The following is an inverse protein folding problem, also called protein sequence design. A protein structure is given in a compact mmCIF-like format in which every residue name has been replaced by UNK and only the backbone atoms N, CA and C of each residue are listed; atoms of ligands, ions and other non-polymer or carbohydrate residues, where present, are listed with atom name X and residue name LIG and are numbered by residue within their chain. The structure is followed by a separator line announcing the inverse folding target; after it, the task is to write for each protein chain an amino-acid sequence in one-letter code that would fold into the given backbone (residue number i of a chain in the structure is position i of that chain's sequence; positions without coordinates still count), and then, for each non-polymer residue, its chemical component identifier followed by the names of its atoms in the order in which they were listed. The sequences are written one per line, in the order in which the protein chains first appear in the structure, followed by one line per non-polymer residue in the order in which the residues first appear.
data_IF_599778512442
#
_entry.id   IF_599778512442
#
_cell.length_a   1.000
_cell.length_b   1.000
_cell.length_c   1.000
_cell.angle_alpha   90.00
_cell.angle_beta   90.00
_cell.angle_gamma   90.00
#
_symmetry.space_group_name_H-M   'P 1'
#
loop_
_entity.id
_entity.type
_entity.pdbx_description
1 polymer ?
#
# COMPACT_ATOMS: atom_id res chain seq x y z
N UNK A 1 -18.59 40.78 6.63
CA UNK A 1 -19.63 39.96 6.05
C UNK A 1 -19.02 39.29 4.90
N UNK A 2 -18.75 40.10 3.72
CA UNK A 2 -17.70 39.42 2.92
C UNK A 2 -16.91 38.94 2.94
N UNK A 3 -15.59 39.43 3.21
CA UNK A 3 -14.66 38.12 4.03
C UNK A 3 -14.64 36.83 4.74
N UNK A 4 -16.06 36.51 5.00
CA UNK A 4 -16.13 35.51 6.04
C UNK A 4 -16.85 34.66 5.18
N UNK A 5 -17.47 34.80 4.32
CA UNK A 5 -18.25 34.27 3.10
C UNK A 5 -16.81 33.91 1.69
N UNK A 6 -16.07 34.73 1.85
CA UNK A 6 -15.01 34.55 0.87
C UNK A 6 -14.15 33.12 1.41
N UNK A 7 -13.55 33.44 2.80
CA UNK A 7 -13.31 32.48 3.65
C UNK A 7 -13.84 30.90 3.90
N UNK A 8 -15.49 31.13 4.52
CA UNK A 8 -16.03 30.18 4.09
C UNK A 8 -16.30 28.92 2.99
N UNK A 9 -16.07 29.92 1.59
CA UNK A 9 -16.10 29.09 0.21
C UNK A 9 -14.53 28.52 0.31
N UNK A 10 -13.12 29.50 0.23
CA UNK A 10 -12.04 28.77 0.33
C UNK A 10 -12.00 27.90 0.73
N UNK A 11 -12.33 27.46 2.26
CA UNK A 11 -11.62 26.36 2.97
C UNK A 11 -13.34 25.12 2.43
N UNK A 12 -14.38 25.27 2.20
CA UNK A 12 -14.99 24.45 1.56
C UNK A 12 -14.48 24.04 -0.05
N UNK A 13 -13.81 24.55 -0.35
CA UNK A 13 -13.42 24.32 -1.93
C UNK A 13 -12.19 23.38 -1.28
N UNK A 14 -10.85 23.46 -0.38
CA UNK A 14 -10.17 23.18 -0.26
C UNK A 14 -10.66 21.84 0.51
N UNK A 15 -11.79 21.55 1.60
CA UNK A 15 -12.54 20.54 1.96
C UNK A 15 -12.92 19.76 1.20
N UNK A 16 -13.63 20.17 -0.32
CA UNK A 16 -13.79 18.77 -1.60
C UNK A 16 -12.65 18.53 -1.90
N UNK A 17 -11.47 18.97 -2.50
CA UNK A 17 -10.14 19.19 -3.09
C UNK A 17 -9.44 18.21 -2.46
N UNK A 18 -9.38 18.25 -1.05
CA UNK A 18 -8.35 17.25 -0.24
C UNK A 18 -8.54 15.68 0.08
N UNK A 19 -9.48 15.29 -0.29
CA UNK A 19 -9.86 13.64 -0.18
C UNK A 19 -9.45 12.81 -1.75
N UNK A 20 -9.57 14.32 -2.70
CA UNK A 20 -9.40 13.64 -3.87
C UNK A 20 -7.47 13.48 -4.16
N UNK A 21 -7.24 14.39 -3.44
CA UNK A 21 -5.75 14.51 -3.91
C UNK A 21 -4.82 13.51 -2.80
N UNK A 22 -5.57 12.88 -1.56
CA UNK A 22 -4.78 11.72 -0.71
C UNK A 22 -4.99 10.61 -1.32
N UNK A 23 -6.36 10.23 -2.11
CA UNK A 23 -6.40 9.14 -2.97
C UNK A 23 -5.88 8.88 -3.92
N UNK A 24 -5.30 10.02 -4.31
CA UNK A 24 -4.44 9.36 -5.69
C UNK A 24 -2.70 9.21 -5.11
N UNK A 25 -2.66 10.09 -4.04
CA UNK A 25 -1.56 9.91 -3.42
C UNK A 25 -1.29 8.34 -2.53
N UNK A 26 -2.51 7.75 -2.15
CA UNK A 26 -2.59 6.41 -1.93
C UNK A 26 -2.49 5.55 -2.84
N UNK A 27 -3.34 5.82 -3.86
CA UNK A 27 -3.21 5.08 -5.33
C UNK A 27 -1.27 4.71 -5.68
N UNK A 28 -0.88 5.79 -5.90
CA UNK A 28 0.72 5.97 -5.89
C UNK A 28 1.65 5.20 -5.28
N UNK A 29 1.03 5.15 -3.87
CA UNK A 29 2.08 4.52 -2.74
C UNK A 29 1.78 3.29 -3.39
N UNK A 30 0.61 2.46 -3.15
CA UNK A 30 0.34 1.62 -3.40
C UNK A 30 0.94 0.89 -4.80
N UNK A 31 1.12 1.63 -5.93
CA UNK A 31 1.95 1.18 -7.22
C UNK A 31 2.96 0.97 -6.75
N UNK A 32 3.65 1.83 -6.19
CA UNK A 32 5.11 1.55 -5.68
C UNK A 32 5.34 0.57 -4.60
N UNK A 33 4.69 0.23 -3.93
CA UNK A 33 4.54 -0.86 -2.69
C UNK A 33 4.45 -2.33 -3.88
N UNK A 34 3.81 -2.56 -4.57
CA UNK A 34 3.24 -3.79 -5.49
C UNK A 34 4.67 -3.61 -6.69
N UNK A 35 5.25 -1.80 -6.99
CA UNK A 35 6.46 -2.80 -8.03
C UNK A 35 7.90 -3.25 -7.12
N UNK A 36 7.72 -2.51 -6.01
CA UNK A 36 9.04 -3.18 -4.92
C UNK A 36 8.77 -4.38 -5.06
N UNK A 37 7.37 -5.03 -4.71
CA UNK A 37 7.08 -6.29 -4.46
C UNK A 37 7.77 -7.21 -5.30
N UNK A 38 7.56 -6.52 -6.82
CA UNK A 38 7.81 -7.43 -8.22
C UNK A 38 8.82 -7.60 -8.15
N UNK A 39 9.93 -6.22 -8.32
CA UNK A 39 11.28 -6.26 -8.67
C UNK A 39 11.90 -7.33 -7.28
N UNK A 40 11.45 -7.05 -6.23
CA UNK A 40 12.27 -7.93 -4.74
C UNK A 40 11.72 -9.46 -5.39
N UNK A 41 10.42 -10.07 -5.87
CA UNK A 41 10.41 -11.36 -6.18
C UNK A 41 11.30 -11.66 -7.17
N UNK A 42 11.71 -11.10 -8.84
CA UNK A 42 12.25 -11.00 -9.81
C UNK A 42 14.05 -11.08 -9.35
N UNK A 43 14.17 -10.39 -8.12
CA UNK A 43 15.51 -10.37 -7.96
C UNK A 43 15.86 -11.72 -7.27
N UNK A 44 14.89 -11.83 -6.21
CA UNK A 44 15.19 -13.43 -4.68
C UNK A 44 15.11 -14.34 -6.40
N UNK A 45 14.04 -14.42 -7.17
CA UNK A 45 14.37 -15.73 -8.01
C UNK A 45 15.24 -16.15 -8.83
N UNK A 46 15.89 -14.59 -9.36
CA UNK A 46 16.78 -14.73 -10.21
C UNK A 46 18.07 -15.06 -9.32
N UNK A 47 18.20 -14.80 -8.05
CA UNK A 47 19.43 -15.36 -7.29
C UNK A 47 19.51 -16.74 -6.66
N UNK A 48 18.09 -17.09 -6.77
CA UNK A 48 18.10 -18.27 -6.18
C UNK A 48 18.27 -19.42 -7.52
N UNK A 49 17.86 -18.91 -8.44
CA UNK A 49 18.81 -19.65 -9.69
C UNK A 49 19.96 -19.56 -10.64
N UNK A 50 20.71 -18.36 -10.24
CA UNK A 50 21.54 -17.72 -10.13
C UNK A 50 22.39 -19.28 -9.29
N UNK A 51 22.47 -19.36 -8.28
CA UNK A 51 22.86 -19.99 -6.96
C UNK A 51 23.03 -21.47 -7.50
N UNK A 52 21.42 -21.76 -7.82
CA UNK A 52 21.87 -23.21 -8.62
C UNK A 52 22.55 -23.31 -9.86
N UNK A 53 22.46 -22.91 -10.66
CA UNK A 53 23.36 -22.83 -11.81
C UNK A 53 24.98 -22.96 -11.28
N UNK A 54 25.45 -21.99 -10.40
CA UNK A 54 26.48 -22.24 -9.35
C UNK A 54 26.83 -23.59 -8.95
N UNK A 55 25.65 -24.10 -7.83
CA UNK A 55 26.09 -25.36 -7.50
C UNK A 55 26.27 -26.83 -8.23
N UNK A 56 25.23 -26.48 -9.65
CA UNK A 56 24.95 -27.46 -10.73
C UNK A 56 26.42 -27.57 -11.28
N UNK A 57 27.53 -25.59 -11.66
CA UNK A 57 28.60 -26.04 -11.97
C UNK A 57 29.83 -26.68 -11.29
N UNK A 58 29.72 -26.51 -10.29
CA UNK A 58 30.54 -27.01 -8.97
C UNK A 58 30.75 -28.31 -8.64
N UNK A 59 29.60 -29.08 -9.83
CA UNK A 59 29.25 -30.95 -9.95
C UNK A 59 30.43 -31.21 -10.70
N UNK A 60 31.65 -32.35 -9.95
CA UNK A 60 32.91 -32.37 -10.96
C UNK A 60 33.06 -34.02 -10.82
N UNK A 61 32.13 -34.84 -9.88
CA UNK A 61 32.18 -36.38 -9.43
C UNK A 61 31.43 -36.47 -8.59
N UNK A 62 31.17 -37.81 -8.05
CA UNK A 62 30.16 -38.63 -7.07
C UNK A 62 29.72 -37.97 -6.08
N UNK A 63 30.73 -37.46 -5.77
CA UNK A 63 30.82 -36.99 -4.02
C UNK A 63 30.16 -35.64 -4.31
N UNK A 64 30.29 -34.37 -5.00
CA UNK A 64 29.87 -33.57 -5.58
C UNK A 64 28.71 -33.63 -5.75
N UNK A 65 27.84 -34.52 -6.34
CA UNK A 65 26.79 -34.78 -6.91
C UNK A 65 25.86 -35.19 -5.97
N UNK A 66 26.30 -35.89 -5.00
CA UNK A 66 25.49 -36.18 -3.20
C UNK A 66 25.33 -35.14 -2.91
N UNK A 67 26.30 -33.55 -2.55
CA UNK A 67 26.23 -32.42 -1.99
C UNK A 67 24.74 -31.64 -3.17
N UNK A 68 25.28 -31.55 -4.10
CA UNK A 68 23.85 -31.21 -4.99
C UNK A 68 22.71 -31.28 -4.62
N UNK A 69 22.38 -33.23 -4.91
CA UNK A 69 21.52 -34.00 -4.34
C UNK A 69 20.95 -33.60 -2.66
N UNK A 70 21.60 -33.49 -1.95
CA UNK A 70 21.61 -32.60 -0.36
C UNK A 70 21.34 -31.29 -0.23
N UNK A 71 21.64 -30.37 -1.27
CA UNK A 71 21.22 -29.33 -1.45
C UNK A 71 19.85 -28.61 -2.38
N UNK A 72 19.52 -30.35 -2.72
CA UNK A 72 17.75 -29.52 -3.75
C UNK A 72 17.25 -29.57 -2.78
N UNK A 73 17.26 -30.35 -1.45
CA UNK A 73 16.21 -30.38 -0.48
C UNK A 73 16.38 -29.32 0.33
N UNK A 74 17.37 -28.32 0.85
CA UNK A 74 17.29 -26.72 1.19
C UNK A 74 16.80 -25.82 0.09
N UNK A 75 16.84 -26.16 -1.03
CA UNK A 75 16.03 -25.21 -2.32
C UNK A 75 15.18 -25.13 -2.25
N UNK A 76 14.96 -26.09 -2.34
CA UNK A 76 13.12 -26.34 -1.86
C UNK A 76 12.39 -25.66 -1.12
N UNK A 77 12.93 -26.21 0.68
CA UNK A 77 12.40 -25.59 1.54
C UNK A 77 12.66 -23.98 1.52
N UNK A 78 13.55 -23.40 0.90
CA UNK A 78 14.07 -22.49 0.98
C UNK A 78 12.66 -21.46 -0.20
N UNK A 79 12.46 -22.13 -1.10
CA UNK A 79 11.85 -21.61 -2.12
C UNK A 79 10.07 -21.69 -1.25
N UNK A 80 9.66 -22.78 -0.71
CA UNK A 80 8.54 -22.86 -0.31
C UNK A 80 8.27 -22.13 0.94
N UNK A 81 9.58 -21.62 1.69
CA UNK A 81 9.57 -20.21 2.80
C UNK A 81 9.51 -18.61 1.89
N UNK A 82 9.83 -18.35 0.85
CA UNK A 82 9.88 -17.50 -0.05
C UNK A 82 8.75 -17.47 -0.43
N UNK A 83 7.95 -18.43 -1.22
CA UNK A 83 6.47 -18.36 -1.53
C UNK A 83 5.00 -17.89 -0.05
N UNK A 84 6.14 -18.44 0.76
CA UNK A 84 5.06 -18.05 1.84
C UNK A 84 5.07 -16.68 2.47
N UNK A 85 6.19 -16.57 2.30
CA UNK A 85 6.61 -14.36 2.86
C UNK A 85 6.27 -13.68 1.60
N UNK A 86 6.28 -14.03 0.48
CA UNK A 86 5.29 -13.44 -0.26
C UNK A 86 3.64 -13.37 -0.76
N UNK A 87 3.55 -14.29 0.21
CA UNK A 87 2.00 -14.57 0.49
C UNK A 87 1.32 -13.10 1.32
N UNK A 88 2.11 -13.59 2.38
CA UNK A 88 2.29 -12.82 3.24
C UNK A 88 2.34 -11.11 3.34
N UNK A 89 3.35 -10.86 2.61
CA UNK A 89 3.57 -9.62 1.98
C UNK A 89 2.50 -9.05 1.21
N UNK A 90 1.85 -9.91 -0.09
CA UNK A 90 0.47 -9.48 -0.78
C UNK A 90 -0.55 -9.41 0.52
N UNK A 91 -0.89 -10.58 1.12
CA UNK A 91 -1.91 -9.93 2.46
C UNK A 91 -1.32 -8.62 3.22
N UNK A 92 -0.21 -8.28 3.33
CA UNK A 92 -0.36 -7.52 4.30
C UNK A 92 -0.18 -5.79 3.50
N UNK A 93 0.17 -5.99 2.25
CA UNK A 93 -0.52 -5.17 1.06
C UNK A 93 -1.90 -4.84 0.63
N UNK A 94 -2.61 -5.86 0.84
CA UNK A 94 -4.12 -5.56 1.00
C UNK A 94 -4.50 -5.42 1.88
N UNK A 95 -4.41 -5.59 3.63
CA UNK A 95 -5.20 -4.97 4.71
C UNK A 95 -4.75 -3.79 4.98
N UNK A 96 -3.52 -3.37 4.08
CA UNK A 96 -2.84 -1.95 4.43
C UNK A 96 -3.45 -0.53 3.15
N UNK A 97 -3.99 -1.42 2.08
CA UNK A 97 -4.53 -0.90 1.41
C UNK A 97 -6.10 -0.60 1.59
N UNK A 98 -7.14 -1.65 2.38
CA UNK A 98 -8.17 -1.48 2.76
C UNK A 98 -8.38 -0.38 3.96
N UNK A 99 -7.32 -0.30 5.14
CA UNK A 99 -6.77 0.35 6.25
C UNK A 99 -7.15 1.86 5.35
N UNK A 100 -6.32 1.91 4.74
CA UNK A 100 -5.93 3.39 4.49
C UNK A 100 -7.39 3.57 3.39
N UNK A 101 -8.04 3.03 2.69
CA UNK A 101 -9.15 3.13 2.16
C UNK A 101 -10.25 4.09 3.16
N UNK A 102 -10.70 2.94 4.23
CA UNK A 102 -10.97 2.84 5.50
C UNK A 102 -10.87 3.99 5.60
N UNK A 103 -10.07 4.87 6.30
CA UNK A 103 -9.67 5.84 6.66
C UNK A 103 -9.86 7.06 5.94
N UNK A 104 -9.40 7.56 4.64
CA UNK A 104 -9.83 8.66 3.84
C UNK A 104 -11.47 8.54 3.43
N UNK A 105 -12.70 7.42 3.95
CA UNK A 105 -13.48 7.06 3.80
C UNK A 105 -14.19 8.36 5.57
N UNK A 106 -13.79 7.45 6.12
CA UNK A 106 -14.29 8.14 7.66
C UNK A 106 -13.30 9.91 7.71
N UNK A 107 -12.47 10.47 6.95
CA UNK A 107 -11.75 11.59 6.94
C UNK A 107 -13.03 12.17 6.29
N UNK A 108 -13.43 11.70 5.26
CA UNK A 108 -14.58 12.43 4.19
C UNK A 108 -15.73 12.25 5.24
N UNK A 109 -16.21 11.83 6.22
CA UNK A 109 -17.42 11.48 6.28
C UNK A 109 -17.18 12.30 7.62
N UNK A 110 -16.00 12.69 8.44
CA UNK A 110 -16.10 13.75 9.41
C UNK A 110 -15.78 15.24 8.77
N UNK A 111 -15.19 15.13 7.67
CA UNK A 111 -15.44 16.27 6.86
C UNK A 111 -16.69 17.16 6.65
N UNK A 112 -17.61 16.14 6.15
CA UNK A 112 -18.73 16.37 5.29
C UNK A 112 -19.46 16.91 6.97
N UNK A 113 -19.45 15.76 8.25
CA UNK A 113 -20.37 16.46 9.04
C UNK A 113 -19.72 17.39 9.41
N UNK A 114 -18.52 17.94 9.57
CA UNK A 114 -18.48 19.72 10.16
C UNK A 114 -18.85 20.47 9.07
N UNK A 115 -18.71 20.73 7.80
CA UNK A 115 -19.58 21.43 6.97
C UNK A 115 -20.54 21.18 7.18
N UNK A 116 -21.44 20.51 7.57
CA UNK A 116 -23.10 20.62 7.84
C UNK A 116 -23.46 21.54 9.32
N UNK A 117 -22.59 21.39 10.28
CA UNK A 117 -22.24 21.92 11.38
C UNK A 117 -22.66 23.71 11.27
N UNK A 118 -21.05 24.05 10.22
CA UNK A 118 -21.08 25.00 10.40
C UNK A 118 -22.42 25.94 9.41
N UNK A 119 -22.84 25.32 8.45
CA UNK A 119 -23.82 25.66 7.20
C UNK A 119 -25.11 25.80 8.21
N UNK A 120 -25.29 25.03 9.36
CA UNK A 120 -26.45 25.53 9.76
C UNK A 120 -26.12 26.66 10.94
N UNK A 121 -25.77 27.12 11.22
CA UNK A 121 -25.63 28.77 12.12
C UNK A 121 -25.83 30.09 11.33
N UNK A 122 -26.16 30.77 10.54
CA UNK A 122 -26.92 31.34 10.35
C UNK A 122 -28.61 31.62 10.18
N UNK A 123 -29.05 30.57 10.49
CA UNK A 123 -30.90 30.85 9.99
C UNK A 123 -31.53 31.36 11.12
N UNK A 124 -30.92 31.57 12.69
CA UNK A 124 -31.61 31.04 13.67
C UNK A 124 -31.60 32.62 14.36
N UNK A 125 -31.27 33.52 13.59
CA UNK A 125 -30.90 34.96 14.64
C UNK A 125 -31.79 36.19 13.35
N UNK A 126 -32.48 36.01 12.90
CA UNK A 126 -33.70 37.02 12.10
C UNK A 126 -35.47 37.01 12.66
N UNK A 127 -35.52 36.08 13.60
CA UNK A 127 -36.95 35.97 13.73
C UNK A 127 -37.37 36.46 15.39
N UNK A 128 -36.83 38.11 15.44
CA UNK A 128 -37.26 39.03 16.55
C UNK A 128 -37.22 39.97 15.89
N UNK A 129 -38.25 40.46 15.12
CA UNK A 129 -38.77 42.07 14.99
C UNK A 129 -39.67 42.42 15.90
#
# INVERSE_FOLDING_TARGET
MQENILNAFAEQAKSMYAPLSKFNSLFVENMEKMTEFQLNAIKTYAEMGMEQMKKAAEVQDADSMRNFTAAQAETASALNKKVMEDAKALSDMALEFKTQVEGLMEEARSTAAATATTAAKPAAAKKSA
#
